data_IF_746396943677
#
_entry.id   IF_746396943677
#
_cell.length_a   1.000
_cell.length_b   1.000
_cell.length_c   1.000
_cell.angle_alpha   90.00
_cell.angle_beta   90.00
_cell.angle_gamma   90.00
#
_symmetry.space_group_name_H-M   'P 1'
#
loop_
_entity.id
_entity.type
_entity.pdbx_description
1 polymer ?
#
# COMPACT_ATOMS: atom_id res chain seq x y z
N UNK A 1 -17.91 -11.60 -8.09
CA UNK A 1 -17.40 -11.46 -6.55
C UNK A 1 -16.26 -10.00 -7.01
N UNK A 2 -14.76 -10.65 -7.44
CA UNK A 2 -13.90 -9.85 -7.48
C UNK A 2 -13.90 -8.65 -7.95
N UNK A 3 -14.74 -8.12 -9.41
CA UNK A 3 -14.95 -6.77 -9.30
C UNK A 3 -15.43 -6.00 -8.21
N UNK A 4 -16.55 -6.42 -7.77
CA UNK A 4 -16.89 -5.21 -6.34
C UNK A 4 -15.82 -4.86 -5.41
N UNK A 5 -15.10 -6.12 -5.22
CA UNK A 5 -13.43 -5.53 -4.31
C UNK A 5 -12.61 -4.71 -5.12
N UNK A 6 -12.34 -5.15 -6.33
CA UNK A 6 -11.80 -3.92 -6.87
C UNK A 6 -12.12 -2.52 -7.17
N UNK A 7 -13.33 -2.15 -7.39
CA UNK A 7 -14.50 -1.35 -7.56
C UNK A 7 -14.09 -0.62 -6.62
N UNK A 8 -14.73 -1.09 -5.18
CA UNK A 8 -14.00 -0.68 -4.08
C UNK A 8 -12.78 -0.20 -3.76
N UNK A 9 -11.64 -0.51 -3.92
CA UNK A 9 -10.33 -0.26 -4.22
C UNK A 9 -10.38 0.71 -4.81
N UNK A 10 -10.45 1.20 -6.01
CA UNK A 10 -10.72 2.26 -6.81
C UNK A 10 -11.49 2.98 -6.68
N UNK A 11 -12.56 2.95 -5.87
CA UNK A 11 -13.03 4.38 -5.64
C UNK A 11 -12.27 5.06 -4.49
N UNK A 12 -11.32 4.13 -3.36
CA UNK A 12 -10.65 4.52 -2.63
C UNK A 12 -9.43 5.43 -2.53
N UNK A 13 -9.02 4.45 -3.93
CA UNK A 13 -7.72 5.52 -4.42
C UNK A 13 -8.07 6.35 -5.54
N UNK A 14 -9.12 6.89 -6.05
CA UNK A 14 -9.64 7.59 -6.92
C UNK A 14 -9.66 8.88 -5.87
N UNK A 15 -10.13 8.73 -5.03
CA UNK A 15 -10.46 10.03 -3.59
C UNK A 15 -9.12 10.36 -3.50
N UNK A 16 -8.11 9.70 -4.06
CA UNK A 16 -6.29 10.34 -3.60
C UNK A 16 -5.92 10.32 -4.38
N UNK A 17 -6.19 11.07 -5.65
CA UNK A 17 -5.84 11.39 -7.12
C UNK A 17 -4.94 10.37 -7.78
N UNK A 18 -5.39 9.35 -7.39
CA UNK A 18 -5.30 8.07 -8.35
C UNK A 18 -6.07 7.75 -9.44
N UNK A 19 -5.37 7.57 -10.78
CA UNK A 19 -6.29 7.19 -11.81
C UNK A 19 -6.21 5.48 -11.98
N UNK A 20 -7.87 5.04 -11.76
CA UNK A 20 -7.89 4.14 -11.89
C UNK A 20 -8.57 3.58 -13.17
N UNK A 21 -8.43 1.95 -13.64
CA UNK A 21 -9.32 1.23 -14.64
C UNK A 21 -9.35 0.07 -14.47
N UNK A 22 -10.48 -0.56 -14.32
CA UNK A 22 -10.96 -1.99 -14.64
C UNK A 22 -10.49 -2.88 -16.05
N UNK A 23 -9.72 -3.36 -16.35
CA UNK A 23 -9.55 -4.61 -17.53
C UNK A 23 -9.45 -5.56 -17.40
N UNK A 24 -10.26 -6.41 -18.67
CA UNK A 24 -10.18 -7.56 -18.72
C UNK A 24 -9.22 -8.77 -19.38
N UNK A 25 -9.04 -9.09 -18.57
CA UNK A 25 -7.59 -10.14 -19.62
C UNK A 25 -7.21 -11.39 -19.44
N UNK A 26 -7.61 -12.79 -20.76
CA UNK A 26 -7.75 -13.78 -20.87
C UNK A 26 -8.50 -14.53 -19.27
N UNK A 27 -9.97 -14.01 -19.01
CA UNK A 27 -10.87 -14.48 -18.35
C UNK A 27 -10.72 -13.87 -17.03
N UNK A 28 -9.80 -12.99 -16.57
CA UNK A 28 -9.31 -12.33 -15.10
C UNK A 28 -9.63 -10.72 -15.37
N UNK A 29 -10.24 -10.16 -14.38
CA UNK A 29 -10.47 -8.70 -14.27
C UNK A 29 -9.67 -8.42 -13.28
N UNK A 30 -8.54 -7.31 -14.00
CA UNK A 30 -7.48 -6.52 -13.18
C UNK A 30 -8.26 -4.62 -12.86
N UNK A 31 -7.31 -4.59 -11.78
CA UNK A 31 -7.50 -3.14 -11.75
C UNK A 31 -6.12 -2.27 -11.91
N UNK A 32 -6.15 -1.50 -13.26
CA UNK A 32 -5.34 -1.11 -13.51
C UNK A 32 -5.15 0.52 -12.55
N UNK A 33 -3.76 0.49 -11.86
CA UNK A 33 -3.50 1.63 -11.58
C UNK A 33 -2.43 2.91 -11.82
N UNK A 34 -2.65 4.36 -11.67
CA UNK A 34 -1.98 5.20 -12.13
C UNK A 34 -1.74 6.03 -10.91
N UNK A 35 -0.58 5.97 -10.58
CA UNK A 35 0.08 7.12 -9.03
C UNK A 35 -0.52 8.15 -9.57
N UNK A 36 -0.42 9.34 -9.29
CA UNK A 36 -0.44 11.08 -9.42
C UNK A 36 0.87 11.30 -10.02
N UNK A 37 2.03 11.04 -9.89
CA UNK A 37 2.95 11.05 -10.30
C UNK A 37 3.65 9.84 -11.26
N UNK A 38 2.52 9.63 -12.20
CA UNK A 38 2.81 8.31 -13.12
C UNK A 38 3.29 9.58 -14.56
N UNK A 39 2.95 10.26 -14.85
CA UNK A 39 3.39 10.86 -16.00
C UNK A 39 3.65 10.25 -17.20
N UNK A 40 3.05 9.00 -17.56
CA UNK A 40 2.86 8.33 -18.53
C UNK A 40 3.91 7.38 -18.60
N UNK A 41 4.36 7.12 -17.48
CA UNK A 41 5.97 6.37 -17.60
C UNK A 41 5.18 4.72 -17.42
N UNK A 42 4.87 3.79 -18.38
CA UNK A 42 4.49 2.30 -17.92
C UNK A 42 5.33 1.58 -17.07
N UNK A 43 6.07 2.06 -16.45
CA UNK A 43 7.05 0.87 -15.57
C UNK A 43 6.59 1.36 -14.00
N UNK A 44 5.55 2.55 -13.85
CA UNK A 44 4.89 3.29 -12.78
C UNK A 44 2.93 2.87 -12.83
N UNK A 45 2.59 2.12 -13.89
CA UNK A 45 1.89 1.38 -14.04
C UNK A 45 1.49 0.25 -12.84
N UNK A 46 0.55 0.32 -11.82
CA UNK A 46 0.08 -0.59 -11.20
C UNK A 46 -0.71 -1.50 -10.97
N UNK A 47 -1.14 -2.98 -11.34
CA UNK A 47 -1.94 -3.80 -11.17
C UNK A 47 -2.08 -4.31 -10.77
N UNK A 48 -3.46 -4.96 -10.30
CA UNK A 48 -4.34 -5.49 -8.98
C UNK A 48 -5.34 -6.45 -9.64
N UNK A 49 -5.27 -7.85 -8.74
CA UNK A 49 -6.03 -8.41 -8.95
C UNK A 49 -6.31 -9.17 -7.89
N UNK A 50 -7.84 -9.87 -7.57
CA UNK A 50 -8.27 -10.59 -6.57
C UNK A 50 -8.00 -12.02 -6.69
N UNK A 51 -7.81 -12.56 -5.55
CA UNK A 51 -7.46 -13.75 -6.11
C UNK A 51 -8.08 -14.87 -4.54
N UNK A 52 -7.94 -16.30 -4.26
CA UNK A 52 -8.53 -17.12 -3.14
C UNK A 52 -7.52 -18.05 -3.52
N UNK A 53 -6.97 -18.91 -2.26
CA UNK A 53 -6.54 -20.01 -2.54
C UNK A 53 -7.32 -20.78 -1.11
N UNK A 54 -9.13 -20.28 -0.83
CA UNK A 54 -9.25 -21.26 -0.18
C UNK A 54 -9.93 -21.14 1.32
N UNK A 55 -8.86 -19.82 1.39
CA UNK A 55 -9.02 -18.96 2.62
C UNK A 55 -9.83 -17.84 2.91
N UNK A 56 -10.22 -17.46 1.71
CA UNK A 56 -11.01 -16.15 1.61
C UNK A 56 -10.36 -15.34 0.08
N UNK A 57 -10.43 -14.30 -0.77
CA UNK A 57 -10.35 -13.45 -1.15
C UNK A 57 -9.37 -12.37 -0.53
N UNK A 58 -8.53 -12.40 -1.33
CA UNK A 58 -7.49 -11.65 -1.00
C UNK A 58 -7.01 -10.28 -2.27
N UNK A 59 -6.33 -9.04 -1.95
CA UNK A 59 -6.00 -8.58 -2.66
C UNK A 59 -4.32 -8.80 -3.21
N UNK A 60 -3.98 -8.94 -4.60
CA UNK A 60 -2.46 -9.10 -4.80
C UNK A 60 -1.96 -8.18 -6.38
N UNK A 61 -0.93 -7.91 -6.75
CA UNK A 61 -0.41 -7.97 -7.43
C UNK A 61 -0.40 -8.89 -9.04
N UNK A 62 -0.91 -8.00 -9.92
CA UNK A 62 -1.10 -8.96 -11.18
C UNK A 62 -0.05 -9.72 -11.64
N UNK A 63 1.60 -9.09 -11.36
CA UNK A 63 3.20 -9.59 -11.50
C UNK A 63 3.06 -11.00 -10.06
N UNK A 64 2.99 -10.84 -9.43
CA UNK A 64 2.84 -11.69 -8.17
C UNK A 64 1.97 -12.08 -7.57
N UNK A 65 0.47 -12.85 -8.18
CA UNK A 65 -0.76 -12.85 -8.02
C UNK A 65 -1.01 -14.35 -6.96
N UNK A 66 0.34 -14.68 -6.45
CA UNK A 66 0.63 -15.55 -5.19
C UNK A 66 1.37 -14.88 -4.08
N UNK A 67 1.29 -13.60 -4.07
CA UNK A 67 1.33 -13.01 -2.58
C UNK A 67 0.39 -12.18 -2.48
N UNK A 68 -0.21 -12.21 -1.40
CA UNK A 68 -1.09 -11.80 -0.80
C UNK A 68 -0.71 -10.47 -0.37
N UNK A 69 -1.47 -9.40 -0.48
CA UNK A 69 -1.17 -7.76 -0.26
C UNK A 69 -1.85 -7.39 1.59
N UNK A 70 -3.38 -7.80 1.00
CA UNK A 70 -4.17 -7.98 2.63
C UNK A 70 -5.54 -8.79 1.89
N UNK A 71 -6.57 -9.41 2.57
CA UNK A 71 -7.83 -9.80 2.39
C UNK A 71 -8.37 -8.70 2.18
N UNK A 72 -9.67 -8.87 1.21
CA UNK A 72 -10.58 -8.03 0.63
C UNK A 72 -11.31 -7.55 1.34
N UNK A 73 -11.63 -8.00 2.81
CA UNK A 73 -12.86 -7.07 3.57
C UNK A 73 -11.71 -5.71 4.24
N UNK A 74 -10.33 -5.76 3.86
CA UNK A 74 -9.31 -4.73 4.31
C UNK A 74 -8.78 -4.33 3.46
N UNK A 75 -9.70 -2.99 2.61
CA UNK A 75 -9.54 -2.29 1.55
C UNK A 75 -9.15 -1.18 1.89
N UNK A 76 -8.90 -0.63 3.29
CA UNK A 76 -8.12 1.05 3.37
C UNK A 76 -6.84 0.33 3.99
N UNK A 77 -6.23 -1.01 4.44
CA UNK A 77 -5.22 -1.54 4.48
C UNK A 77 -4.22 -1.59 2.93
N UNK A 78 -4.81 -2.70 1.85
CA UNK A 78 -4.56 -2.62 0.59
C UNK A 78 -4.75 -1.27 0.26
N UNK A 79 -5.08 -0.15 0.33
CA UNK A 79 -5.06 1.44 0.13
C UNK A 79 -3.76 2.04 0.73
N UNK A 80 -3.61 2.06 2.18
CA UNK A 80 -2.37 2.19 2.74
C UNK A 80 -0.94 1.44 2.14
N UNK A 81 -0.98 0.40 1.71
CA UNK A 81 0.06 -0.54 1.20
C UNK A 81 0.30 -0.04 -0.33
N UNK A 82 -0.34 0.31 -0.93
CA UNK A 82 0.14 0.27 -2.02
C UNK A 82 0.42 1.78 -2.45
N UNK A 83 -0.28 2.99 -1.51
CA UNK A 83 -0.06 4.30 -1.80
C UNK A 83 1.75 4.32 -1.29
N UNK A 84 1.79 3.17 -0.28
CA UNK A 84 2.79 3.68 0.51
C UNK A 84 4.35 3.01 -0.12
N UNK A 85 4.11 1.73 -1.21
CA UNK A 85 4.98 1.15 -2.44
C UNK A 85 5.07 2.12 -3.74
N UNK A 86 3.94 2.00 -3.93
CA UNK A 86 3.71 3.18 -5.36
C UNK A 86 3.05 4.55 -5.34
N UNK A 87 3.23 5.34 -4.46
CA UNK A 87 2.35 6.72 -4.62
C UNK A 87 3.06 7.64 -4.43
N UNK A 88 5.01 7.54 -5.09
CA UNK A 88 5.79 8.10 -4.79
C UNK A 88 5.87 9.73 -4.66
N UNK A 89 6.09 9.92 -2.99
CA UNK A 89 6.72 10.93 -2.84
C UNK A 89 6.42 10.85 -0.94
N UNK A 90 7.39 10.08 -0.20
CA UNK A 90 7.82 10.35 0.60
C UNK A 90 7.72 11.64 1.47
N UNK A 91 6.75 11.95 2.86
CA UNK A 91 6.78 13.41 2.98
C UNK A 91 8.35 13.15 3.34
N UNK A 92 8.79 14.40 3.63
CA UNK A 92 10.38 14.32 4.61
C UNK A 92 10.10 14.30 5.50
N UNK A 93 10.93 12.71 6.15
CA UNK A 93 10.80 12.74 7.61
C UNK A 93 10.35 13.87 8.20
N UNK A 94 9.38 14.01 9.15
CA UNK A 94 9.31 15.22 10.17
C UNK A 94 10.79 15.66 10.97
N UNK A 95 11.01 16.92 10.31
CA UNK A 95 11.96 17.28 11.28
C UNK A 95 12.18 17.35 13.10
N UNK A 96 13.06 16.11 13.03
CA UNK A 96 13.01 15.81 14.39
C UNK A 96 14.27 16.72 14.80
N UNK A 97 13.69 17.92 15.73
CA UNK A 97 14.98 18.72 16.42
C UNK A 97 16.05 17.87 17.17
N UNK A 98 17.17 18.20 16.84
CA UNK A 98 18.20 17.46 17.67
C UNK A 98 18.38 17.13 18.95
N UNK A 99 17.48 18.24 19.97
CA UNK A 99 16.76 17.88 21.33
C UNK A 99 16.38 16.93 21.50
N UNK A 100 14.98 16.70 20.65
CA UNK A 100 14.00 15.42 20.76
C UNK A 100 14.67 14.20 20.21
N UNK A 101 15.52 13.71 19.73
CA UNK A 101 16.58 12.62 18.92
C UNK A 101 17.40 12.12 20.70
N UNK A 102 18.00 13.29 21.17
CA UNK A 102 18.42 13.02 22.58
C UNK A 102 17.43 12.13 23.88
N UNK A 103 16.15 12.60 23.65
CA UNK A 103 14.86 12.20 24.65
C UNK A 103 14.66 10.76 24.27
N UNK A 104 14.55 9.95 23.01
CA UNK A 104 14.22 9.03 22.16
C UNK A 104 15.43 7.73 22.71
N UNK A 105 16.61 8.06 23.08
CA UNK A 105 17.51 7.89 23.27
C UNK A 105 17.53 7.26 25.05
N UNK A 106 17.41 8.69 25.43
CA UNK A 106 16.96 8.21 27.39
C UNK A 106 15.87 7.66 27.46
N UNK A 107 14.79 7.23 26.60
CA UNK A 107 13.72 6.32 27.02
C UNK A 107 14.43 5.00 27.01
N UNK A 108 15.34 4.70 25.91
CA UNK A 108 15.46 3.51 25.63
C UNK A 108 16.59 3.16 26.93
N UNK A 109 17.27 3.82 27.31
CA UNK A 109 18.63 3.54 28.16
C UNK A 109 17.71 2.86 29.56
N UNK A 110 17.85 1.40 29.97
CA UNK A 110 17.89 0.98 30.99
C UNK A 110 18.32 1.58 31.96
N UNK A 111 18.21 2.16 33.47
CA UNK A 111 19.08 2.81 34.16
C UNK A 111 19.87 1.58 35.04
N UNK A 112 21.17 1.40 34.06
CA UNK A 112 21.84 0.23 35.49
C UNK A 112 22.65 0.81 36.34
N UNK A 113 22.01 0.76 37.49
CA UNK A 113 22.34 1.14 38.77
C UNK A 113 23.87 -0.06 38.77
N UNK A 114 24.89 1.31 39.17
CA UNK A 114 25.78 1.17 39.63
C UNK A 114 26.23 1.62 41.06
N UNK A 115 26.23 1.26 42.65
CA UNK A 115 26.30 1.83 43.65
C UNK A 115 27.06 0.50 43.95
N UNK A 116 28.09 0.77 45.41
CA UNK A 116 28.96 2.03 45.48
C UNK A 116 30.45 1.87 45.05
#
# INVERSE_FOLDING_TARGET
>A
MAQKHLDELAASLTARDWTCGLVETCGDVLLRLHPPAWHGDPDRVVDVVVRDRGEGPYFAYARTPRRSITPVDLVGKAVRAIIHVHGGALPRPPFVPPALAGFAAALNGEPSRASP
#
